data_IF_123142713177
#
_entry.id   IF_123142713177
#
_cell.length_a   1.000
_cell.length_b   1.000
_cell.length_c   1.000
_cell.angle_alpha   90.00
_cell.angle_beta   90.00
_cell.angle_gamma   90.00
#
_symmetry.space_group_name_H-M   'P 1'
#
loop_
_entity.id
_entity.type
_entity.pdbx_description
1 polymer ?
#
# COMPACT_ATOMS: atom_id res chain seq x y z
N UNK A 1 -42.71 -11.34 33.36
CA UNK A 1 -41.33 -11.76 32.43
C UNK A 1 -40.87 -10.16 32.86
N UNK A 2 -39.71 -10.15 33.48
CA UNK A 2 -39.23 -8.49 33.67
C UNK A 2 -39.17 -8.01 32.28
N UNK A 3 -39.57 -7.01 31.62
CA UNK A 3 -39.48 -6.50 30.37
C UNK A 3 -38.26 -5.68 30.10
N UNK A 4 -36.70 -6.41 30.49
CA UNK A 4 -35.55 -5.63 30.55
C UNK A 4 -35.08 -4.54 28.92
N UNK A 5 -35.33 -3.38 29.00
CA UNK A 5 -34.99 -2.56 28.17
C UNK A 5 -33.77 -3.05 28.11
N UNK A 6 -33.13 -3.16 26.31
CA UNK A 6 -31.87 -3.09 25.97
C UNK A 6 -31.61 -1.87 25.05
N UNK A 7 -30.47 -1.10 26.22
CA UNK A 7 -29.75 -0.18 25.88
C UNK A 7 -28.39 -0.73 24.75
N UNK A 8 -28.35 -0.20 23.35
CA UNK A 8 -26.85 -0.28 22.52
C UNK A 8 -26.38 0.39 22.31
N UNK A 9 -25.07 0.62 22.24
CA UNK A 9 -24.29 2.23 21.73
C UNK A 9 -24.61 2.20 20.44
N UNK A 10 -24.50 3.18 19.93
CA UNK A 10 -24.37 3.61 18.81
C UNK A 10 -23.61 3.40 17.50
N UNK A 11 -24.00 2.87 16.23
CA UNK A 11 -24.69 3.37 15.39
C UNK A 11 -26.22 2.00 15.95
N UNK A 12 -27.22 2.28 15.58
CA UNK A 12 -28.42 1.85 16.04
C UNK A 12 -28.78 1.66 15.04
N UNK A 13 -28.68 1.67 13.89
CA UNK A 13 -29.00 0.91 12.26
C UNK A 13 -27.80 0.02 12.07
N UNK A 14 -28.10 -1.07 12.10
CA UNK A 14 -27.57 -2.57 12.01
C UNK A 14 -27.51 -3.01 9.88
N UNK A 15 -26.56 -2.63 9.14
CA UNK A 15 -26.30 -3.33 7.86
C UNK A 15 -26.29 -3.86 7.79
N UNK A 16 -26.35 -5.02 6.63
CA UNK A 16 -25.75 -6.26 6.06
C UNK A 16 -24.52 -5.89 5.76
N UNK A 17 -23.59 -4.98 5.89
CA UNK A 17 -22.18 -4.37 5.97
C UNK A 17 -21.28 -5.13 7.32
N UNK A 18 -20.64 -5.91 7.36
CA UNK A 18 -20.19 -5.95 8.23
C UNK A 18 -17.98 -5.64 8.00
N UNK A 19 -17.11 -5.58 9.38
CA UNK A 19 -16.11 -5.38 8.85
C UNK A 19 -15.00 -6.48 8.00
N UNK A 20 -15.36 -7.75 8.45
CA UNK A 20 -15.12 -8.88 8.17
C UNK A 20 -15.36 -9.06 6.38
N UNK A 21 -16.68 -8.84 6.30
CA UNK A 21 -17.12 -8.83 4.71
C UNK A 21 -16.23 -7.57 3.77
N UNK A 22 -15.74 -6.94 4.53
CA UNK A 22 -14.99 -5.18 3.85
C UNK A 22 -13.65 -6.20 3.87
N UNK A 23 -12.81 -6.47 4.58
CA UNK A 23 -11.61 -7.11 4.62
C UNK A 23 -11.42 -8.30 3.90
N UNK A 24 -12.66 -8.89 3.76
CA UNK A 24 -12.44 -10.43 2.62
C UNK A 24 -12.79 -9.78 1.14
N UNK A 25 -13.50 -8.68 1.40
CA UNK A 25 -14.14 -7.86 -0.29
C UNK A 25 -12.47 -6.95 -0.46
N UNK A 26 -11.65 -6.67 0.19
CA UNK A 26 -10.25 -6.04 -0.43
C UNK A 26 -9.24 -6.70 -0.73
N UNK A 27 -9.22 -8.72 0.05
CA UNK A 27 -8.67 -9.65 0.05
C UNK A 27 -8.51 -10.32 -1.75
N UNK A 28 -10.17 -10.49 -1.89
CA UNK A 28 -10.37 -10.83 -2.95
C UNK A 28 -9.70 -10.07 -4.28
N UNK A 29 -10.18 -8.52 -4.02
CA UNK A 29 -9.72 -7.47 -4.97
C UNK A 29 -8.17 -7.43 -5.34
N UNK A 30 -7.65 -8.32 -4.42
CA UNK A 30 -5.89 -8.42 -4.61
C UNK A 30 -5.60 -10.08 -5.04
N UNK A 31 -6.30 -10.59 -5.32
CA UNK A 31 -6.61 -11.77 -6.15
C UNK A 31 -5.60 -12.00 -7.62
N UNK A 32 -6.28 -10.92 -8.09
CA UNK A 32 -5.43 -10.77 -9.74
C UNK A 32 -4.19 -10.39 -9.58
N UNK A 33 -3.89 -9.47 -8.84
CA UNK A 33 -2.43 -8.89 -8.40
C UNK A 33 -1.52 -10.38 -8.36
N UNK A 34 -1.98 -11.10 -7.21
CA UNK A 34 -1.18 -12.61 -6.70
C UNK A 34 -0.80 -13.59 -7.42
N UNK A 35 -2.34 -13.87 -8.63
CA UNK A 35 -1.71 -14.88 -9.64
C UNK A 35 -0.85 -14.16 -10.70
N UNK A 36 -0.89 -12.69 -11.18
CA UNK A 36 -0.23 -12.62 -12.00
C UNK A 36 1.31 -12.45 -11.13
N UNK A 37 1.50 -12.61 -10.25
CA UNK A 37 2.86 -12.58 -8.98
C UNK A 37 3.65 -13.73 -8.73
N UNK A 38 2.36 -14.53 -9.17
CA UNK A 38 2.76 -16.23 -9.02
C UNK A 38 3.59 -16.79 -10.60
N UNK A 39 2.48 -15.84 -11.81
CA UNK A 39 3.21 -16.68 -12.84
C UNK A 39 4.25 -16.08 -13.41
N UNK A 40 4.92 -14.51 -13.10
CA UNK A 40 6.21 -13.84 -13.08
C UNK A 40 7.62 -14.62 -11.88
N UNK A 41 6.91 -14.27 -10.89
CA UNK A 41 8.16 -14.80 -9.87
C UNK A 41 7.81 -16.13 -8.96
N UNK A 42 6.62 -17.40 -9.60
CA UNK A 42 6.67 -18.66 -8.96
C UNK A 42 6.56 -18.82 -7.62
N UNK A 43 7.69 -19.95 -7.00
CA UNK A 43 7.80 -20.42 -5.93
C UNK A 43 8.25 -18.99 -4.75
N UNK A 44 8.99 -18.20 -5.58
CA UNK A 44 9.06 -17.12 -4.27
C UNK A 44 8.21 -16.13 -3.87
N UNK A 45 7.30 -16.08 -4.81
CA UNK A 45 6.23 -14.90 -4.62
C UNK A 45 5.40 -15.94 -3.26
N UNK A 46 5.33 -17.75 -3.87
CA UNK A 46 4.34 -18.07 -3.08
C UNK A 46 4.80 -18.15 -1.27
N UNK A 47 6.59 -18.45 -1.11
CA UNK A 47 7.15 -18.67 0.12
C UNK A 47 6.83 -16.85 0.66
N UNK A 48 7.03 -16.07 -0.10
CA UNK A 48 7.19 -14.76 0.77
C UNK A 48 5.32 -14.44 1.59
N UNK A 49 4.53 -14.62 0.25
CA UNK A 49 3.34 -14.50 0.68
C UNK A 49 2.48 -14.96 1.81
N UNK A 50 2.99 -16.94 1.67
CA UNK A 50 2.82 -17.83 2.81
C UNK A 50 3.46 -17.38 3.88
N UNK A 51 4.70 -16.98 4.01
CA UNK A 51 5.30 -16.54 5.56
C UNK A 51 4.97 -15.33 6.01
N UNK A 52 4.49 -14.41 4.89
CA UNK A 52 4.32 -12.75 5.58
C UNK A 52 2.84 -13.31 6.26
N UNK A 53 2.00 -13.64 5.72
CA UNK A 53 0.63 -14.27 6.20
C UNK A 53 0.69 -14.86 7.46
N UNK A 54 1.75 -16.16 7.45
CA UNK A 54 1.40 -17.10 8.51
C UNK A 54 2.09 -16.15 9.86
N UNK A 55 3.44 -15.41 9.64
CA UNK A 55 3.91 -14.44 10.44
C UNK A 55 2.69 -13.89 11.16
N UNK A 56 2.46 -12.67 10.33
CA UNK A 56 1.07 -11.91 10.82
C UNK A 56 -0.21 -12.02 11.35
N UNK A 57 -0.50 -13.57 11.10
CA UNK A 57 -1.72 -14.70 11.50
C UNK A 57 -0.97 -14.97 12.79
N UNK A 58 0.17 -15.06 12.86
CA UNK A 58 0.99 -15.50 14.20
C UNK A 58 1.04 -14.74 15.51
N UNK A 59 1.63 -13.90 15.01
CA UNK A 59 2.24 -12.69 16.20
C UNK A 59 0.79 -12.30 16.79
N UNK A 60 -0.68 -11.48 15.85
CA UNK A 60 -1.70 -11.27 16.04
C UNK A 60 -2.31 -12.03 17.24
N UNK A 61 -2.31 -13.46 16.96
CA UNK A 61 -2.71 -14.67 18.20
C UNK A 61 -1.97 -14.67 19.30
N UNK A 62 -1.03 -14.47 19.08
CA UNK A 62 0.40 -14.47 20.02
C UNK A 62 -0.11 -12.86 21.09
N UNK A 63 0.59 -12.09 20.70
CA UNK A 63 0.16 -10.52 21.00
C UNK A 63 -1.16 -10.26 21.95
N UNK A 64 -2.32 -10.97 20.95
CA UNK A 64 -3.89 -10.74 21.72
C UNK A 64 -3.89 -11.33 22.56
N UNK A 65 -3.40 -12.90 22.72
CA UNK A 65 -3.46 -13.59 23.74
C UNK A 65 -2.87 -13.70 24.79
N UNK A 66 -1.26 -13.24 24.91
CA UNK A 66 -0.58 -13.37 25.70
C UNK A 66 0.13 -12.16 26.19
N UNK A 67 0.30 -10.96 25.61
CA UNK A 67 0.02 -9.76 26.11
C UNK A 67 -1.01 -8.83 26.59
N UNK A 68 -2.00 -8.84 25.35
CA UNK A 68 -3.14 -8.04 25.90
C UNK A 68 -4.39 -8.63 26.73
N UNK A 69 -4.22 -9.82 26.73
CA UNK A 69 -4.86 -11.14 27.18
C UNK A 69 -6.33 -10.57 26.77
N UNK A 70 -6.73 -10.71 25.95
CA UNK A 70 -8.13 -10.29 24.94
C UNK A 70 -8.99 -11.29 24.95
N UNK A 71 -10.22 -11.56 25.67
CA UNK A 71 -10.82 -12.67 26.03
C UNK A 71 -11.41 -13.25 24.33
N UNK A 72 -11.50 -12.67 23.74
CA UNK A 72 -11.47 -13.17 21.81
C UNK A 72 -10.83 -12.61 21.19
N UNK A 73 -10.54 -13.53 19.98
CA UNK A 73 -8.88 -13.39 19.00
C UNK A 73 -9.93 -12.84 17.96
N UNK A 74 -9.19 -12.30 17.29
CA UNK A 74 -9.65 -10.98 15.99
C UNK A 74 -9.29 -11.17 14.92
N UNK A 75 -8.26 -13.12 14.79
CA UNK A 75 -7.81 -13.79 14.20
C UNK A 75 -9.23 -13.44 12.37
N UNK A 76 -10.13 -13.71 12.87
CA UNK A 76 -10.96 -14.44 11.97
C UNK A 76 -11.26 -12.67 11.10
N UNK A 77 -11.08 -11.89 11.89
CA UNK A 77 -11.75 -10.27 10.72
C UNK A 77 -11.20 -10.31 9.59
N UNK A 78 -10.00 -11.06 9.09
CA UNK A 78 -9.31 -10.98 7.90
C UNK A 78 -8.34 -9.54 7.98
N UNK A 79 -8.47 -8.85 8.95
CA UNK A 79 -7.35 -7.58 8.83
C UNK A 79 -5.69 -7.94 8.78
N UNK A 80 -5.33 -9.06 9.90
CA UNK A 80 -3.89 -9.70 9.82
C UNK A 80 -3.55 -10.80 8.45
N UNK A 81 -4.69 -11.11 7.58
CA UNK A 81 -4.11 -11.86 6.31
C UNK A 81 -4.07 -10.58 5.67
N UNK A 82 -4.50 -9.37 5.59
CA UNK A 82 -4.38 -8.12 4.63
C UNK A 82 -3.23 -7.60 5.11
N UNK A 83 -2.70 -7.62 6.24
CA UNK A 83 -1.49 -7.08 6.56
C UNK A 83 -0.24 -7.61 5.96
N UNK A 84 -0.23 -9.10 6.35
CA UNK A 84 0.58 -9.84 5.32
C UNK A 84 0.42 -10.10 4.18
N UNK A 85 -0.67 -9.94 3.33
CA UNK A 85 -0.66 -9.79 2.01
C UNK A 85 0.05 -8.48 1.73
N UNK A 86 -0.43 -7.31 1.92
CA UNK A 86 0.12 -6.12 1.81
C UNK A 86 1.96 -5.98 1.99
N UNK A 87 2.22 -6.21 3.01
CA UNK A 87 3.33 -6.53 3.68
C UNK A 87 4.31 -7.40 2.33
N UNK A 88 3.94 -8.51 2.05
CA UNK A 88 4.37 -9.52 1.31
C UNK A 88 4.20 -9.10 -0.99
N UNK A 89 3.17 -8.01 -0.84
CA UNK A 89 3.01 -7.09 -2.13
C UNK A 89 4.40 -6.32 -1.78
N UNK A 90 5.13 -5.61 -1.04
CA UNK A 90 5.91 -4.69 -1.11
C UNK A 90 7.67 -5.19 -0.53
N UNK A 91 7.67 -6.25 -0.80
CA UNK A 91 9.06 -7.32 -0.36
C UNK A 91 9.34 -7.43 -2.10
N UNK A 92 10.70 -8.04 -2.11
CA UNK A 92 11.47 -9.02 -3.22
C UNK A 92 10.77 -10.23 -2.64
N UNK A 93 10.91 -10.68 -4.01
CA UNK A 93 10.76 -12.29 -4.10
C UNK A 93 11.31 -13.67 -3.43
N UNK A 94 12.41 -12.81 -3.59
CA UNK A 94 13.91 -13.80 -3.21
C UNK A 94 14.28 -13.54 -1.66
N UNK A 95 13.39 -12.87 -1.18
CA UNK A 95 14.18 -12.37 0.63
C UNK A 95 14.00 -13.12 1.32
N UNK A 96 15.12 -13.43 2.16
CA UNK A 96 14.85 -14.86 3.21
C UNK A 96 13.80 -14.74 4.43
N UNK A 97 13.58 -15.48 4.40
CA UNK A 97 12.36 -16.21 5.42
C UNK A 97 12.04 -15.20 6.84
N UNK A 98 13.19 -15.16 7.31
CA UNK A 98 13.57 -14.78 9.10
C UNK A 98 13.49 -13.07 8.68
N UNK A 99 13.77 -12.72 7.77
CA UNK A 99 13.65 -10.98 7.08
C UNK A 99 12.41 -10.49 7.19
N UNK A 100 11.59 -11.19 6.27
CA UNK A 100 9.95 -11.63 6.34
C UNK A 100 9.44 -11.27 7.48
N UNK A 101 9.75 -12.46 8.52
CA UNK A 101 8.94 -12.78 9.71
C UNK A 101 9.42 -11.42 10.98
N UNK A 102 10.65 -10.85 10.47
CA UNK A 102 10.53 -9.34 11.50
C UNK A 102 10.05 -8.47 11.21
N UNK A 103 9.51 -8.20 9.63
CA UNK A 103 9.05 -7.23 9.18
C UNK A 103 7.70 -7.28 9.44
N UNK A 104 6.81 -8.77 9.72
CA UNK A 104 5.57 -8.93 10.29
C UNK A 104 5.37 -8.93 11.65
N UNK A 105 6.58 -9.17 12.74
CA UNK A 105 6.27 -8.45 13.93
C UNK A 105 6.49 -7.28 14.07
N UNK A 106 7.20 -6.37 13.10
CA UNK A 106 7.29 -4.94 13.24
C UNK A 106 5.79 -4.47 13.16
N UNK A 107 5.53 -5.04 12.19
CA UNK A 107 4.01 -4.50 11.14
C UNK A 107 2.69 -4.74 12.05
N UNK A 108 2.81 -5.77 12.97
CA UNK A 108 1.59 -6.10 13.60
C UNK A 108 2.24 -6.06 15.10
N UNK A 109 3.06 -5.96 15.66
CA UNK A 109 3.54 -6.22 16.74
C UNK A 109 3.31 -4.44 17.28
N UNK A 110 3.99 -3.75 16.48
CA UNK A 110 4.56 -2.13 17.07
C UNK A 110 3.11 -1.60 15.85
N UNK A 111 3.43 -1.48 14.36
CA UNK A 111 2.21 -1.11 13.72
C UNK A 111 0.88 -1.30 13.93
N UNK A 112 0.30 -1.88 14.65
CA UNK A 112 -0.89 -2.05 15.04
C UNK A 112 -1.19 -3.10 16.83
N UNK A 113 -0.73 -3.53 17.22
CA UNK A 113 -1.25 -4.14 18.62
C UNK A 113 -0.95 -3.62 19.59
N UNK A 114 0.08 -2.51 19.46
CA UNK A 114 0.96 -1.59 20.40
C UNK A 114 -0.21 -0.22 20.79
N UNK A 115 -0.96 0.06 19.24
CA UNK A 115 -2.28 1.04 19.81
C UNK A 115 -3.26 0.41 20.38
N UNK A 116 -3.95 -0.70 20.51
CA UNK A 116 -4.56 -1.24 20.57
C UNK A 116 -5.66 -2.73 19.60
N UNK A 117 -4.74 -2.59 18.29
CA UNK A 117 -5.46 -3.48 17.66
C UNK A 117 -5.88 -2.95 16.30
N UNK A 118 -7.05 -3.45 15.47
CA UNK A 118 -8.14 -3.13 14.30
C UNK A 118 -8.43 -1.47 15.07
N UNK A 119 -8.62 -0.95 14.05
CA UNK A 119 -9.19 0.47 13.90
C UNK A 119 -8.34 1.64 15.35
N UNK A 120 -7.54 1.41 16.02
CA UNK A 120 -6.34 2.26 16.37
C UNK A 120 -4.84 2.58 15.82
N UNK A 121 -4.59 2.31 15.02
CA UNK A 121 -3.37 2.31 14.08
C UNK A 121 -3.21 3.42 13.71
N UNK A 122 -2.62 4.36 14.36
CA UNK A 122 -2.23 5.67 13.55
C UNK A 122 -1.49 6.00 12.24
N UNK A 123 -0.66 4.98 12.05
CA UNK A 123 -0.34 4.27 10.25
C UNK A 123 -0.37 2.83 10.03
N UNK A 124 -0.56 2.53 8.48
CA UNK A 124 -0.80 1.70 8.18
C UNK A 124 0.62 0.69 8.15
N UNK A 125 -0.43 -0.61 8.35
CA UNK A 125 0.70 -1.45 9.58
C UNK A 125 2.38 -2.17 8.27
N UNK A 126 1.31 -2.80 7.12
CA UNK A 126 2.14 -3.02 6.51
C UNK A 126 3.64 -2.45 5.76
N UNK A 127 2.96 -1.27 5.57
CA UNK A 127 3.59 -0.04 5.23
C UNK A 127 4.94 0.20 6.55
N UNK A 128 4.18 0.44 7.63
CA UNK A 128 5.71 0.61 8.70
C UNK A 128 6.75 -0.40 8.38
N UNK A 129 6.16 -2.03 8.52
CA UNK A 129 6.67 -2.88 8.27
C UNK A 129 7.60 -2.84 7.01
N UNK A 130 7.16 -2.50 6.11
CA UNK A 130 8.11 -2.31 4.82
C UNK A 130 9.07 -1.36 5.40
N UNK A 131 9.10 -0.21 5.78
CA UNK A 131 9.90 0.54 5.99
C UNK A 131 10.62 0.63 6.73
N UNK A 132 10.52 -0.29 7.98
CA UNK A 132 11.43 -0.85 9.26
C UNK A 132 12.54 -1.86 7.86
N UNK A 133 12.00 -2.66 7.97
CA UNK A 133 13.00 -3.79 6.99
C UNK A 133 13.95 -2.91 5.81
N UNK A 134 13.27 -1.96 5.10
CA UNK A 134 14.15 -1.11 4.02
C UNK A 134 15.16 -0.33 4.90
N UNK A 135 14.84 0.18 6.00
CA UNK A 135 15.81 0.93 6.94
C UNK A 135 17.09 -0.38 7.94
N UNK A 136 16.51 -0.94 7.99
CA UNK A 136 17.42 -2.39 8.81
C UNK A 136 17.86 -3.11 8.07
N UNK A 137 17.74 -3.64 6.94
CA UNK A 137 17.86 -4.58 5.77
C UNK A 137 18.01 -3.68 4.24
N UNK A 138 18.86 -2.78 3.91
CA UNK A 138 18.83 -1.69 2.93
C UNK A 138 19.02 -2.95 1.71
N UNK A 139 20.19 -3.45 1.82
CA UNK A 139 20.68 -4.60 0.45
C UNK A 139 19.29 -5.29 0.00
N UNK A 140 19.07 -6.69 1.58
CA UNK A 140 18.19 -7.40 0.80
C UNK A 140 16.71 -6.89 0.30
N UNK A 141 16.43 -5.64 0.53
CA UNK A 141 15.76 -5.50 0.29
C UNK A 141 15.70 -4.10 -0.88
N UNK A 142 16.65 -4.06 -1.77
CA UNK A 142 16.57 -3.23 -3.10
C UNK A 142 17.57 -4.11 -4.01
N UNK A 143 17.12 -5.74 -3.80
CA UNK A 143 17.84 -6.66 -4.31
C UNK A 143 16.49 -7.16 -5.22
N UNK A 144 16.15 -6.94 -6.51
CA UNK A 144 15.36 -7.03 -7.21
C UNK A 144 15.26 -8.01 -8.25
N UNK A 145 14.66 -9.58 -7.95
CA UNK A 145 14.63 -10.62 -8.89
C UNK A 145 14.53 -9.95 -10.67
N UNK A 146 14.80 -10.52 -11.58
CA UNK A 146 14.36 -10.71 -12.76
C UNK A 146 13.14 -11.52 -12.68
N UNK A 147 12.24 -11.12 -14.19
CA UNK A 147 10.85 -11.74 -14.11
C UNK A 147 11.50 -13.30 -14.75
N UNK A 148 10.26 -14.56 -14.72
CA UNK A 148 10.63 -15.80 -15.32
C UNK A 148 11.61 -16.98 -14.96
N UNK A 149 11.81 -16.37 -13.24
CA UNK A 149 12.85 -17.86 -12.59
C UNK A 149 11.82 -17.92 -11.61
N UNK A 150 11.13 -19.12 -12.21
CA UNK A 150 9.80 -19.87 -11.71
C UNK A 150 10.32 -20.65 -10.27
N UNK A 151 11.21 -21.46 -10.62
CA UNK A 151 11.37 -21.79 -9.56
C UNK A 151 12.93 -21.76 -8.28
N UNK A 152 13.54 -20.39 -8.54
CA UNK A 152 14.17 -19.97 -8.03
C UNK A 152 13.89 -19.04 -6.93
N UNK A 153 14.60 -18.97 -5.56
CA UNK A 153 14.36 -18.40 -4.26
C UNK A 153 15.40 -17.53 -4.22
N UNK A 154 16.19 -17.76 -3.43
CA UNK A 154 17.11 -17.19 -2.99
C UNK A 154 18.39 -16.63 -3.61
N UNK A 155 18.49 -17.88 -4.53
CA UNK A 155 19.51 -17.72 -5.42
C UNK A 155 19.01 -17.02 -7.09
N UNK A 156 17.97 -16.05 -6.78
CA UNK A 156 17.43 -15.48 -7.88
C UNK A 156 18.63 -14.54 -8.56
N UNK A 157 18.42 -14.75 -9.90
CA UNK A 157 19.58 -13.13 -10.61
C UNK A 157 18.89 -12.01 -10.38
N UNK A 158 18.77 -11.08 -10.28
CA UNK A 158 18.80 -9.57 -9.61
C UNK A 158 19.33 -8.71 -10.90
N UNK A 159 17.60 -7.73 -11.23
CA UNK A 159 18.12 -6.73 -12.29
C UNK A 159 17.75 -5.27 -11.86
N UNK A 160 17.97 -4.04 -12.65
CA UNK A 160 17.67 -2.52 -12.60
C UNK A 160 15.96 -2.95 -12.49
N UNK A 161 15.78 -2.46 -11.46
CA UNK A 161 14.02 -1.95 -11.70
C UNK A 161 13.62 -0.09 -12.50
N UNK A 162 12.59 -0.44 -13.15
CA UNK A 162 12.36 1.27 -14.07
C UNK A 162 12.70 2.11 -13.49
N UNK A 163 12.09 2.29 -12.14
CA UNK A 163 12.48 3.49 -11.30
C UNK A 163 14.06 3.45 -10.75
N UNK A 164 15.21 2.18 -11.01
CA UNK A 164 16.52 2.81 -10.27
C UNK A 164 17.07 3.22 -12.03
N UNK A 165 16.44 3.04 -13.19
CA UNK A 165 17.35 3.08 -14.21
C UNK A 165 16.26 4.93 -14.56
N UNK A 166 15.50 5.00 -14.26
CA UNK A 166 14.76 6.36 -14.36
C UNK A 166 15.56 7.89 -13.38
N UNK A 167 16.22 6.70 -12.06
CA UNK A 167 16.93 7.66 -11.36
C UNK A 167 18.16 7.77 -11.58
N UNK A 168 18.59 6.67 -12.20
CA UNK A 168 20.06 7.28 -13.15
C UNK A 168 20.47 7.73 -13.94
N UNK A 169 18.83 8.04 -15.40
CA UNK A 169 19.26 8.85 -15.64
C UNK A 169 19.21 10.70 -15.27
N UNK A 170 17.99 10.35 -14.17
CA UNK A 170 18.58 11.86 -13.57
C UNK A 170 19.43 12.26 -13.04
N UNK A 171 20.57 11.50 -12.62
CA UNK A 171 21.87 11.71 -12.27
C UNK A 171 23.22 11.77 -13.69
N UNK A 172 22.69 11.76 -14.89
CA UNK A 172 23.60 12.11 -15.85
C UNK A 172 23.68 11.24 -16.74
N UNK A 173 23.69 9.69 -16.13
CA UNK A 173 23.46 8.17 -17.29
C UNK A 173 21.89 8.33 -18.49
N UNK A 174 22.36 9.47 -19.05
CA UNK A 174 20.33 9.02 -20.49
C UNK A 174 20.94 7.47 -20.84
N UNK A 175 21.86 6.97 -21.32
CA UNK A 175 21.88 5.60 -21.58
C UNK A 175 21.29 5.03 -21.01
N UNK A 176 20.46 4.84 -20.00
CA UNK A 176 19.65 4.22 -18.71
C UNK A 176 18.65 4.72 -19.23
N UNK A 177 17.68 5.45 -20.14
CA UNK A 177 16.33 5.83 -20.28
C UNK A 177 16.15 4.90 -21.72
N UNK A 178 17.10 4.57 -22.59
CA UNK A 178 17.12 3.06 -23.35
C UNK A 178 16.36 1.97 -22.99
N UNK A 179 16.97 1.45 -21.89
CA UNK A 179 16.37 0.39 -20.98
C UNK A 179 15.55 0.38 -20.54
N UNK A 180 14.70 1.46 -19.94
CA UNK A 180 13.48 1.20 -19.96
C UNK A 180 12.28 0.59 -20.63
N UNK A 181 11.67 -0.62 -19.46
CA UNK A 181 10.70 -1.15 -20.74
C UNK A 181 9.40 -0.07 -20.83
N UNK A 182 8.76 -0.85 -22.55
CA UNK A 182 7.64 -0.08 -22.63
C UNK A 182 6.31 0.14 -21.64
N UNK A 183 5.56 1.43 -22.20
CA UNK A 183 5.14 1.15 -20.89
C UNK A 183 3.36 -0.12 -21.19
N UNK A 184 3.14 -0.41 -22.11
CA UNK A 184 2.61 -1.65 -22.45
C UNK A 184 3.11 -2.79 -21.72
N UNK A 185 4.65 -3.06 -21.35
CA UNK A 185 5.13 -4.29 -20.53
C UNK A 185 5.23 -3.90 -19.02
N UNK A 186 4.96 -2.60 -18.77
CA UNK A 186 5.04 -2.08 -17.26
C UNK A 186 3.51 -1.99 -17.06
N UNK A 187 2.19 -2.22 -17.81
CA UNK A 187 1.09 -2.12 -17.61
C UNK A 187 1.00 -3.81 -17.39
N UNK A 188 1.24 -4.62 -18.30
CA UNK A 188 1.04 -6.00 -18.12
C UNK A 188 2.08 -6.82 -16.80
N UNK A 189 3.39 -6.38 -16.56
CA UNK A 189 4.17 -6.72 -15.32
C UNK A 189 5.51 -7.51 -15.81
N UNK A 190 5.47 -7.45 -17.05
CA UNK A 190 7.22 -8.35 -17.47
C UNK A 190 8.45 -6.91 -16.87
N UNK A 191 9.10 -6.91 -15.65
CA UNK A 191 9.84 -6.20 -15.26
C UNK A 191 9.71 -6.24 -13.78
N UNK A 192 10.66 -6.34 -13.23
CA UNK A 192 11.59 -6.47 -12.05
C UNK A 192 11.00 -5.65 -11.01
N UNK A 193 10.44 -6.01 -9.49
CA UNK A 193 9.69 -5.15 -8.95
C UNK A 193 9.80 -5.80 -7.38
N UNK A 194 8.71 -5.11 -6.73
CA UNK A 194 7.81 -5.75 -5.74
C UNK A 194 7.03 -6.61 -6.02
N UNK A 195 6.59 -8.00 -5.33
CA UNK A 195 5.49 -8.82 -5.59
C UNK A 195 4.07 -7.89 -6.21
N UNK A 196 4.32 -7.23 -5.85
CA UNK A 196 2.76 -6.63 -5.79
C UNK A 196 2.65 -5.05 -6.76
N UNK A 197 3.94 -4.96 -7.38
CA UNK A 197 3.91 -3.88 -8.33
C UNK A 197 4.63 -4.51 -10.13
N UNK A 198 3.85 -5.56 -9.87
CA UNK A 198 4.18 -6.27 -11.25
C UNK A 198 3.35 -5.97 -12.09
N UNK A 199 2.38 -6.02 -11.84
CA UNK A 199 1.18 -5.98 -12.72
C UNK A 199 0.38 -4.22 -12.35
N UNK A 200 0.03 -3.12 -13.09
CA UNK A 200 -0.91 -2.52 -12.83
C UNK A 200 -1.94 -2.60 -13.35
N UNK A 201 -2.43 -3.69 -14.46
CA UNK A 201 -3.82 -3.86 -14.95
C UNK A 201 -4.27 -4.66 -13.96
N UNK A 202 -3.72 -5.60 -13.20
CA UNK A 202 -4.00 -6.65 -12.10
C UNK A 202 -4.53 -5.13 -10.78
N UNK A 203 -4.29 -4.59 -10.33
CA UNK A 203 -4.44 -3.83 -9.56
C UNK A 203 -5.10 -2.76 -9.99
N UNK A 204 -5.76 -2.32 -11.26
CA UNK A 204 -6.92 -1.77 -11.78
C UNK A 204 -7.77 -3.11 -11.53
N UNK A 205 -7.94 -3.45 -12.18
CA UNK A 205 -8.94 -4.37 -11.89
C UNK A 205 -9.65 -4.65 -10.58
N UNK A 206 -8.48 -5.06 -9.76
CA UNK A 206 -8.45 -4.59 -8.02
C UNK A 206 -9.39 -3.34 -7.37
N UNK A 207 -8.98 -2.64 -7.98
CA UNK A 207 -9.55 -1.82 -8.16
C UNK A 207 -11.20 -1.28 -8.28
N UNK A 208 -11.34 -1.46 -9.42
CA UNK A 208 -12.56 -1.49 -10.30
C UNK A 208 -13.75 -2.33 -9.36
N UNK A 209 -13.30 -3.26 -8.80
CA UNK A 209 -13.77 -3.82 -8.27
C UNK A 209 -14.09 -3.71 -6.79
N UNK A 210 -13.28 -2.88 -6.39
CA UNK A 210 -13.62 -2.16 -4.98
C UNK A 210 -14.43 -0.75 -4.90
N UNK A 211 -14.08 -0.06 -6.09
CA UNK A 211 -15.57 1.00 -6.54
C UNK A 211 -16.56 0.08 -6.80
N UNK A 212 -17.11 -0.87 -7.75
CA UNK A 212 -18.05 -1.27 -7.57
C UNK A 212 -18.87 -2.33 -6.31
N UNK A 213 -17.80 -2.72 -5.70
CA UNK A 213 -18.32 -3.12 -4.31
C UNK A 213 -19.06 -1.61 -3.18
N UNK A 214 -18.52 -0.55 -3.81
CA UNK A 214 -18.41 0.74 -2.49
C UNK A 214 -17.33 0.09 -1.45
N UNK A 215 -16.70 -0.58 -1.22
CA UNK A 215 -15.58 -0.74 -0.13
C UNK A 215 -14.69 0.44 -0.29
N UNK A 216 -14.36 0.95 -1.58
CA UNK A 216 -13.52 2.36 -1.60
C UNK A 216 -14.05 3.37 -2.06
N UNK A 217 -13.69 4.91 -1.93
CA UNK A 217 -14.46 5.76 -2.77
C UNK A 217 -13.12 6.65 -3.78
N UNK A 218 -13.19 6.65 -4.87
CA UNK A 218 -12.53 7.27 -5.77
C UNK A 218 -11.61 8.16 -5.64
N UNK A 219 -12.05 9.25 -4.34
CA UNK A 219 -11.52 10.45 -4.05
C UNK A 219 -9.82 10.74 -4.17
N UNK A 220 -9.39 9.08 -2.63
CA UNK A 220 -8.04 8.90 -2.70
C UNK A 220 -7.05 8.66 -3.70
N UNK A 221 -7.74 7.56 -4.62
CA UNK A 221 -6.50 6.75 -6.03
C UNK A 221 -6.92 7.67 -6.95
N UNK A 222 -7.71 8.67 -7.54
CA UNK A 222 -7.54 9.43 -8.48
C UNK A 222 -6.95 10.76 -8.57
N UNK A 223 -6.48 11.28 -7.11
CA UNK A 223 -6.25 12.33 -6.64
C UNK A 223 -4.95 12.50 -6.60
N UNK A 224 -4.16 11.13 -5.98
CA UNK A 224 -2.71 10.52 -5.72
C UNK A 224 -2.65 10.51 -7.54
N UNK A 225 -3.07 9.73 -8.11
CA UNK A 225 -2.72 9.72 -9.47
C UNK A 225 -2.64 10.79 -10.96
N UNK A 226 -3.74 11.26 -10.28
CA UNK A 226 -4.20 12.52 -11.24
C UNK A 226 -2.70 14.02 -10.38
N UNK A 227 -2.36 13.99 -9.43
CA UNK A 227 -1.02 14.80 -8.69
C UNK A 227 0.16 14.12 -9.47
N UNK A 228 0.62 13.02 -9.48
CA UNK A 228 1.52 12.58 -10.09
C UNK A 228 1.80 12.69 -11.47
N UNK A 229 0.70 12.47 -12.02
CA UNK A 229 0.47 12.40 -13.27
C UNK A 229 1.06 14.23 -13.91
N UNK A 230 0.50 15.14 -13.50
CA UNK A 230 0.39 17.01 -13.87
C UNK A 230 1.98 17.20 -13.44
N UNK A 231 2.23 16.80 -12.47
CA UNK A 231 3.65 16.91 -11.39
C UNK A 231 4.89 16.13 -12.71
N UNK A 232 4.99 14.91 -12.64
CA UNK A 232 5.72 14.59 -13.80
C UNK A 232 5.99 14.96 -14.99
N UNK A 233 4.43 14.96 -15.90
CA UNK A 233 4.28 15.60 -16.95
C UNK A 233 4.78 17.75 -17.13
N UNK A 234 4.77 18.42 -16.17
CA UNK A 234 5.54 19.51 -15.52
C UNK A 234 7.18 19.10 -15.66
N UNK A 235 7.31 18.22 -15.09
CA UNK A 235 8.93 17.90 -14.99
C UNK A 235 9.27 17.25 -16.39
N UNK A 236 8.62 16.38 -17.09
CA UNK A 236 9.03 16.13 -18.71
C UNK A 236 8.81 17.24 -19.73
N UNK A 237 8.14 18.40 -19.66
CA UNK A 237 8.13 19.26 -20.33
C UNK A 237 9.29 20.15 -20.20
N UNK A 238 9.67 20.40 -19.49
CA UNK A 238 10.48 20.91 -18.40
C UNK A 238 12.41 20.98 -19.03
N UNK A 239 12.35 19.38 -18.99
CA UNK A 239 13.44 18.70 -19.97
C UNK A 239 13.35 17.05 -19.92
N UNK A 240 12.88 17.14 -21.22
CA UNK A 240 12.73 15.96 -21.46
C UNK A 240 13.58 14.65 -22.00
N UNK A 241 15.00 15.28 -22.30
CA UNK A 241 16.12 14.24 -22.02
C UNK A 241 16.33 13.33 -20.61
N UNK A 242 16.05 14.33 -19.43
CA UNK A 242 16.35 13.89 -18.33
C UNK A 242 14.83 12.72 -17.31
N UNK A 243 13.67 13.74 -17.60
CA UNK A 243 12.78 13.16 -17.01
C UNK A 243 12.05 12.14 -17.99
N UNK A 244 11.31 11.12 -17.62
CA UNK A 244 10.57 10.10 -18.14
C UNK A 244 9.50 10.99 -17.92
N UNK A 245 8.58 10.02 -19.34
CA UNK A 245 6.87 10.39 -19.45
C UNK A 245 6.42 9.96 -18.13
N UNK A 246 5.06 11.20 -17.71
CA UNK A 246 3.92 10.81 -17.13
C UNK A 246 3.52 9.50 -16.72
N UNK A 247 2.97 9.18 -18.04
CA UNK A 247 2.71 7.83 -18.01
C UNK A 247 3.97 6.54 -17.21
N UNK A 248 4.80 6.51 -18.31
CA UNK A 248 5.80 5.52 -16.97
C UNK A 248 6.07 5.99 -15.64
N UNK A 249 6.00 7.09 -15.26
CA UNK A 249 5.46 6.92 -13.72
C UNK A 249 5.12 6.66 -13.55
N UNK A 250 3.64 6.48 -14.00
CA UNK A 250 2.68 6.21 -13.26
C UNK A 250 2.45 4.80 -12.96
N UNK A 251 3.01 3.81 -14.14
CA UNK A 251 2.98 2.74 -14.08
C UNK A 251 4.71 1.88 -13.76
N UNK A 252 5.33 2.72 -13.04
CA UNK A 252 6.68 2.20 -12.27
C UNK A 252 6.22 2.08 -10.71
N UNK A 253 6.76 1.21 -10.02
CA UNK A 253 7.38 1.51 -8.82
C UNK A 253 5.69 1.18 -7.78
N UNK A 254 5.70 1.06 -6.63
CA UNK A 254 4.86 1.04 -6.04
C UNK A 254 3.69 1.61 -5.99
N UNK A 255 3.58 2.79 -6.70
CA UNK A 255 2.39 3.78 -7.14
C UNK A 255 1.02 3.29 -7.35
N UNK A 256 1.20 2.50 -7.96
CA UNK A 256 -0.69 1.81 -8.05
C UNK A 256 -0.92 1.16 -6.64
N UNK A 257 -0.21 -0.01 -6.45
CA UNK A 257 -0.42 -0.69 -5.28
C UNK A 257 -0.78 0.68 -4.21
N UNK A 258 0.02 1.30 -3.88
CA UNK A 258 0.11 1.99 -2.62
C UNK A 258 -1.23 3.19 -2.83
N UNK A 259 -1.83 3.95 -3.76
CA UNK A 259 -2.66 4.31 -4.41
C UNK A 259 -3.82 3.88 -3.80
N UNK A 260 -4.40 2.68 -4.59
CA UNK A 260 -4.87 1.72 -5.14
C UNK A 260 -5.49 0.73 -3.28
N UNK A 261 -4.53 0.24 -2.21
CA UNK A 261 -4.75 -0.73 -1.32
C UNK A 261 -4.47 0.19 -0.29
N UNK A 262 -3.35 1.02 -0.45
CA UNK A 262 -3.00 1.35 0.82
C UNK A 262 -2.91 2.66 1.57
N UNK A 263 -3.47 3.30 0.57
CA UNK A 263 -3.94 4.85 1.09
C UNK A 263 -5.02 5.40 1.12
N UNK A 264 -5.66 3.99 1.12
CA UNK A 264 -7.47 4.06 1.14
C UNK A 264 -7.56 3.38 2.80
N UNK A 265 -6.70 3.01 3.01
CA UNK A 265 -6.97 2.50 3.93
C UNK A 265 -8.19 3.04 5.70
N UNK A 266 -8.74 2.18 5.47
CA UNK A 266 -10.18 3.08 6.70
C UNK A 266 -9.45 3.90 8.18
N UNK A 267 -8.41 3.29 8.80
CA UNK A 267 -8.70 3.77 10.27
C UNK A 267 -7.38 5.05 9.56
N UNK A 268 -5.89 5.11 9.06
CA UNK A 268 -5.26 5.76 8.94
C UNK A 268 -5.40 7.19 7.28
N UNK A 269 -6.82 7.27 7.01
CA UNK A 269 -7.39 8.22 6.11
C UNK A 269 -8.08 8.77 6.36
N UNK A 270 -8.34 10.32 5.60
CA UNK A 270 -9.14 11.22 6.47
C UNK A 270 -10.73 11.11 5.68
N UNK A 271 -11.83 11.13 6.79
CA UNK A 271 -12.90 10.81 6.51
C UNK A 271 -14.11 11.81 6.01
N UNK A 272 -13.67 12.85 5.79
CA UNK A 272 -14.19 13.83 4.41
C UNK A 272 -13.56 13.75 3.39
N UNK A 273 -14.57 14.23 2.44
CA UNK A 273 -14.39 14.06 1.24
C UNK A 273 -13.18 15.14 0.40
N UNK A 274 -13.44 15.94 1.02
CA UNK A 274 -12.50 16.84 0.85
C UNK A 274 -10.93 16.76 1.45
N UNK A 275 -11.35 16.37 2.80
CA UNK A 275 -9.70 16.00 3.35
C UNK A 275 -8.92 14.48 2.84
N UNK A 276 -9.77 13.93 2.08
CA UNK A 276 -9.30 12.54 0.98
C UNK A 276 -8.49 13.56 0.02
N UNK A 277 -9.16 14.34 -0.63
CA UNK A 277 -8.91 15.45 -1.73
C UNK A 277 -7.14 15.89 -1.80
N UNK A 278 -7.05 16.53 -0.52
CA UNK A 278 -6.05 16.80 -0.17
C UNK A 278 -5.07 16.30 0.16
N UNK A 279 -5.62 15.13 0.98
CA UNK A 279 -4.25 13.60 1.72
C UNK A 279 -3.71 12.67 0.49
N UNK A 280 -4.53 13.42 -0.76
CA UNK A 280 -4.31 12.43 -2.19
C UNK A 280 -2.82 12.95 -3.08
N UNK A 281 -3.63 14.46 -2.69
CA UNK A 281 -2.92 15.62 -3.71
C UNK A 281 -1.12 15.77 -3.27
N UNK A 282 -1.34 15.35 -1.71
CA UNK A 282 0.20 15.63 -1.13
C UNK A 282 0.37 14.30 -0.96
N UNK A 283 0.11 13.29 -0.91
CA UNK A 283 0.73 11.82 -1.21
C UNK A 283 1.59 11.96 -2.63
N UNK A 284 0.63 12.30 -4.02
CA UNK A 284 0.95 12.70 -5.47
C UNK A 284 2.23 13.36 -4.82
N UNK A 285 2.27 14.84 -4.69
CA UNK A 285 3.13 15.25 -4.68
C UNK A 285 4.28 15.20 -3.69
N UNK A 286 4.62 14.53 -2.59
CA UNK A 286 5.65 14.25 -1.52
C UNK A 286 6.29 12.54 -2.44
N UNK A 287 5.69 11.79 -3.35
CA UNK A 287 5.84 10.78 -3.89
C UNK A 287 6.81 11.55 -5.18
N UNK A 288 6.52 12.05 -6.04
CA UNK A 288 7.52 12.88 -7.06
C UNK A 288 8.51 13.00 -6.40
N UNK A 289 8.61 14.02 -5.24
CA UNK A 289 9.45 15.14 -4.73
C UNK A 289 10.69 13.69 -4.45
N UNK A 290 10.48 12.94 -3.53
CA UNK A 290 11.17 11.85 -3.31
C UNK A 290 11.19 11.12 -4.01
N UNK A 291 10.73 10.87 -5.49
CA UNK A 291 11.39 9.76 -6.40
C UNK A 291 12.76 10.84 -7.39
N UNK A 292 12.29 11.93 -7.90
CA UNK A 292 13.62 13.10 -7.96
C UNK A 292 14.52 13.45 -8.03
N UNK A 293 13.90 13.91 -6.14
CA UNK A 293 15.11 14.68 -5.16
C UNK A 293 15.83 14.08 -4.24
N UNK A 294 14.82 12.58 -3.77
CA UNK A 294 15.49 12.04 -2.49
C UNK A 294 16.13 11.16 -2.92
N UNK A 295 17.15 10.19 -2.07
CA UNK A 295 17.80 9.53 -2.07
C UNK A 295 17.46 7.80 -2.49
N UNK A 296 16.06 7.62 -2.26
CA UNK A 296 15.60 6.17 -2.38
C UNK A 296 14.42 6.54 -4.05
N UNK A 297 14.68 5.45 -4.46
CA UNK A 297 14.23 5.67 -6.05
C UNK A 297 12.45 5.19 -5.81
N UNK A 298 12.13 4.94 -4.55
CA UNK A 298 10.52 4.62 -4.28
C UNK A 298 10.42 5.69 -3.60
N UNK A 299 9.44 6.72 -3.58
CA UNK A 299 8.80 7.50 -2.67
C UNK A 299 7.40 7.28 -2.00
N UNK A 300 6.86 6.61 -2.28
CA UNK A 300 4.79 6.02 -2.13
C UNK A 300 4.81 5.69 -0.72
N UNK A 301 5.77 5.12 -0.21
CA UNK A 301 5.58 4.53 1.02
C UNK A 301 5.85 5.34 2.45
N UNK A 302 7.35 6.04 2.14
CA UNK A 302 7.28 7.24 3.04
C UNK A 302 6.14 8.41 2.92
N UNK A 303 5.71 8.65 1.53
CA UNK A 303 4.84 9.45 1.10
C UNK A 303 3.39 9.47 2.19
N UNK A 304 2.96 7.58 2.21
CA UNK A 304 1.81 7.36 3.05
C UNK A 304 1.75 7.90 4.13
N UNK A 305 2.92 7.28 4.82
CA UNK A 305 3.41 7.53 6.44
C UNK A 305 3.39 8.73 6.79
N UNK A 306 4.03 9.62 6.32
CA UNK A 306 4.33 10.97 6.40
C UNK A 306 2.98 11.25 6.79
N UNK A 307 1.97 11.15 5.83
CA UNK A 307 0.49 11.81 5.42
C UNK A 307 -0.77 11.08 6.04
N UNK A 308 -0.66 10.10 6.56
CA UNK A 308 -0.96 9.08 8.12
C UNK A 308 -0.92 10.17 9.39
N UNK A 309 0.64 10.63 9.46
CA UNK A 309 0.50 11.27 10.61
C UNK A 309 0.19 13.10 10.69
N UNK A 310 -0.27 13.44 9.22
CA UNK A 310 -1.17 14.44 9.09
C UNK A 310 -2.43 14.16 9.18
N UNK A 311 -3.57 12.99 9.07
CA UNK A 311 -4.43 12.73 9.28
C UNK A 311 -5.57 13.26 10.00
N UNK A 312 -5.14 13.12 11.38
CA UNK A 312 -5.99 13.83 12.25
C UNK A 312 -5.94 15.36 12.22
N UNK A 313 -4.85 15.97 11.30
CA UNK A 313 -5.15 17.59 11.35
C UNK A 313 -5.77 17.90 10.27
N UNK A 314 -5.88 16.89 9.24
CA UNK A 314 -6.68 17.31 8.43
C UNK A 314 -8.39 16.70 8.92
N UNK A 315 -8.75 16.02 9.27
CA UNK A 315 -9.69 15.48 10.46
C UNK A 315 -10.53 17.10 10.95
N UNK A 316 -9.53 17.72 11.39
CA UNK A 316 -9.77 18.60 12.49
C UNK A 316 -9.53 19.97 11.58
N UNK A 317 -9.40 20.44 10.25
CA UNK A 317 -9.85 21.32 9.65
C UNK A 317 -10.98 21.17 8.77
N UNK A 318 -11.05 19.81 7.83
CA UNK A 318 -11.46 19.44 7.07
C UNK A 318 -13.36 18.67 7.63
N UNK A 319 -13.68 19.39 8.80
CA UNK A 319 -14.66 18.88 9.21
C UNK A 319 -16.24 18.77 8.69
N UNK A 320 -16.97 17.91 8.64
CA UNK A 320 -18.10 18.11 7.14
C UNK A 320 -18.94 19.04 8.94
N UNK A 321 -19.97 19.61 7.61
CA UNK A 321 -20.99 20.52 8.84
C UNK A 321 -21.88 19.78 9.34
N UNK A 322 -21.97 20.09 10.68
CA UNK A 322 -23.13 19.47 11.22
C UNK A 322 -24.93 19.59 10.84
N UNK A 323 -25.11 18.57 11.28
CA UNK A 323 -26.68 18.71 10.84
C UNK A 323 -27.41 19.62 11.99
N UNK A 324 -28.22 20.87 10.94
CA UNK A 324 -28.56 21.83 11.39
C UNK A 324 -27.78 23.25 11.53
N UNK A 325 -26.57 23.39 11.32
CA UNK A 325 -25.69 24.16 11.45
C UNK A 325 -25.96 25.20 9.75
N UNK A 326 -26.60 26.31 10.24
CA UNK A 326 -26.63 27.35 9.39
C UNK A 326 -25.44 28.03 8.33
N UNK A 327 -25.11 27.51 7.37
CA UNK A 327 -23.79 28.50 7.03
C UNK A 327 -23.96 30.15 7.14
N UNK A 328 -22.73 30.60 8.49
CA UNK A 328 -22.57 31.53 8.38
C UNK A 328 -22.36 32.18 6.72
N UNK A 329 -23.44 33.24 5.88
CA UNK A 329 -22.68 34.09 5.13
C UNK A 329 -21.70 34.97 5.13
N UNK A 330 -20.66 34.73 4.86
CA UNK A 330 -19.60 35.48 4.86
C UNK A 330 -19.73 36.69 4.00
#
# INVERSE_FOLDING_TARGET
>A
MENKLIVSLSPHVHGGDSVQKNMYGVLIALIPAFLVSLYFFGLGALIVTATSVAACLFFEWAIGKYLMKKPTTTICDGSAIITGVLLAFNLPSNLPVWIIILGALFAIGVGKMSFGGLGCNPFNPALAGRVFLLLSFPVQMTSWPVVGQLTAYTDATTGATPLALMKQAIYGDTAALSQIPDALTLLIGQNGGCLGEVSALALLIGLVYMLWKKIITWHIPVSILATVFVFAGIMHLADPEKYVSPVLQLLSGGLMLGAVFMATDYVTSPMSKKGMLIYGVCIGLLTVIIRLFGAYPEGMSFAILIMNAFTPLINTYCKPKRFGEVAKKK
#
